data_IF_006116597542
#
_entry.id   IF_006116597542
#
_cell.length_a   1.000
_cell.length_b   1.000
_cell.length_c   1.000
_cell.angle_alpha   90.00
_cell.angle_beta   90.00
_cell.angle_gamma   90.00
#
_symmetry.space_group_name_H-M   'P 1'
#
loop_
_entity.id
_entity.type
_entity.pdbx_description
1 polymer ?
#
# COMPACT_ATOMS: atom_id res chain seq x y z
N UNK A 1 38.28 8.76 -16.07
CA UNK A 1 38.39 9.22 -14.99
C UNK A 1 37.22 10.15 -14.57
N UNK A 2 36.46 10.06 -13.72
CA UNK A 2 35.56 10.41 -13.16
C UNK A 2 34.21 9.46 -12.68
N UNK A 3 34.51 8.77 -11.55
CA UNK A 3 33.66 8.11 -11.11
C UNK A 3 33.85 7.68 -10.05
N UNK A 4 34.32 8.66 -9.03
CA UNK A 4 34.86 8.27 -7.23
C UNK A 4 34.20 9.53 -6.17
N UNK A 5 33.45 10.25 -6.72
CA UNK A 5 33.33 11.44 -6.27
C UNK A 5 31.80 11.51 -5.27
N UNK A 6 31.39 10.43 -5.51
CA UNK A 6 29.28 10.14 -4.89
C UNK A 6 29.68 9.88 -4.14
N UNK A 7 30.44 9.07 -2.90
CA UNK A 7 30.61 7.95 -2.04
C UNK A 7 30.75 9.28 -1.14
N UNK A 8 31.31 10.09 -0.64
CA UNK A 8 31.58 10.75 0.49
C UNK A 8 30.57 11.96 1.09
N UNK A 9 29.83 12.18 0.89
CA UNK A 9 28.88 13.00 1.20
C UNK A 9 28.01 12.55 2.03
N UNK A 10 27.70 11.13 1.99
CA UNK A 10 26.68 10.11 2.53
C UNK A 10 26.99 9.45 3.81
N UNK A 11 28.02 9.82 4.22
CA UNK A 11 29.02 9.36 5.82
C UNK A 11 29.25 10.26 6.23
N UNK A 12 29.06 11.99 6.02
CA UNK A 12 29.60 12.48 7.50
C UNK A 12 28.28 13.08 8.03
N UNK A 13 26.92 12.57 8.35
CA UNK A 13 26.01 13.10 9.24
C UNK A 13 25.77 11.96 10.11
N UNK A 14 26.62 11.03 10.08
CA UNK A 14 26.12 9.53 11.11
C UNK A 14 26.92 9.56 11.99
N UNK A 15 28.11 9.90 12.18
CA UNK A 15 29.41 9.57 12.83
C UNK A 15 28.89 9.65 14.60
N UNK A 16 28.44 10.44 15.19
CA UNK A 16 28.65 11.26 16.18
C UNK A 16 27.25 10.70 16.85
N UNK A 17 26.20 9.75 17.27
CA UNK A 17 25.26 9.15 18.02
C UNK A 17 25.06 7.77 17.87
N UNK A 18 26.35 6.90 17.34
CA UNK A 18 26.47 5.16 17.18
C UNK A 18 27.59 5.19 18.31
N UNK A 19 27.77 5.15 19.67
CA UNK A 19 28.07 4.82 20.90
C UNK A 19 27.02 4.61 21.60
N UNK A 20 26.17 3.55 21.73
CA UNK A 20 25.59 2.98 22.37
C UNK A 20 26.25 2.78 23.78
N UNK A 21 25.45 3.74 24.64
CA UNK A 21 25.69 3.15 25.70
C UNK A 21 25.68 1.69 26.49
N UNK A 22 26.90 0.60 26.28
CA UNK A 22 26.91 -0.45 26.79
C UNK A 22 26.19 -0.62 28.41
N UNK A 23 25.29 -0.95 28.55
CA UNK A 23 24.76 -1.53 29.83
C UNK A 23 25.47 -2.42 30.11
N UNK A 24 25.92 -2.17 31.38
CA UNK A 24 27.13 -2.77 31.84
C UNK A 24 27.45 -4.38 31.87
N UNK A 25 25.93 -4.66 31.89
CA UNK A 25 25.67 -6.40 32.13
C UNK A 25 25.58 -7.41 30.94
N UNK A 26 25.96 -6.57 29.45
CA UNK A 26 25.57 -7.21 28.49
C UNK A 26 24.40 -7.58 27.78
N UNK A 27 23.64 -6.97 28.46
CA UNK A 27 21.81 -7.45 28.10
C UNK A 27 21.20 -6.85 26.87
N UNK A 28 21.14 -7.62 25.61
CA UNK A 28 20.37 -6.98 24.56
C UNK A 28 19.55 -6.17 25.19
N UNK A 29 19.24 -4.39 24.07
CA UNK A 29 18.10 -3.57 24.66
C UNK A 29 17.85 -2.86 23.40
N UNK A 30 16.60 -3.29 23.31
CA UNK A 30 15.47 -2.74 21.90
C UNK A 30 15.71 -1.12 21.88
N UNK A 31 16.22 0.01 21.35
CA UNK A 31 15.22 1.26 21.50
C UNK A 31 14.29 1.19 20.03
N UNK A 32 14.40 1.06 19.37
CA UNK A 32 13.32 0.89 17.76
C UNK A 32 12.81 -0.45 16.53
N UNK A 33 12.09 -0.18 16.54
CA UNK A 33 11.82 -1.12 15.62
C UNK A 33 11.04 -0.52 14.04
N UNK A 34 11.55 -0.86 12.81
CA UNK A 34 11.02 -0.13 11.81
C UNK A 34 11.03 -1.19 10.61
N UNK A 35 9.72 -0.83 9.69
CA UNK A 35 8.60 -0.20 10.23
C UNK A 35 7.80 -0.75 11.86
N UNK A 36 6.65 -0.25 12.22
CA UNK A 36 6.56 -0.94 13.36
C UNK A 36 5.20 -1.99 12.76
N UNK A 37 4.94 -2.43 11.66
CA UNK A 37 3.89 -3.15 11.33
C UNK A 37 4.40 -3.66 9.62
N UNK A 38 3.97 -5.09 9.59
CA UNK A 38 4.43 -5.76 8.64
C UNK A 38 3.32 -6.99 8.14
N UNK A 39 3.68 -7.33 7.07
CA UNK A 39 3.00 -8.77 6.53
C UNK A 39 3.94 -9.98 7.20
N UNK A 40 3.58 -11.21 7.08
CA UNK A 40 4.60 -12.23 6.95
C UNK A 40 5.29 -12.57 5.88
N UNK A 41 6.71 -12.84 5.96
CA UNK A 41 7.87 -12.63 4.91
C UNK A 41 8.44 -10.92 4.92
N UNK A 42 7.82 -10.07 5.30
CA UNK A 42 8.16 -8.56 5.54
C UNK A 42 9.51 -8.15 6.39
N UNK A 43 9.96 -7.64 6.47
CA UNK A 43 11.19 -7.23 6.65
C UNK A 43 11.27 -6.26 7.67
N UNK A 44 11.45 -6.52 8.99
CA UNK A 44 11.64 -5.16 10.22
C UNK A 44 13.26 -5.02 10.43
N UNK A 45 14.06 -3.66 10.64
CA UNK A 45 14.99 -3.53 11.18
C UNK A 45 14.38 -3.24 12.80
N UNK A 46 15.21 -4.21 13.70
CA UNK A 46 15.24 -3.37 15.19
C UNK A 46 16.98 -2.53 15.14
N UNK A 47 16.61 -1.73 15.93
CA UNK A 47 17.86 -0.87 16.43
C UNK A 47 17.97 -0.91 17.72
N UNK A 48 19.11 -1.30 18.58
CA UNK A 48 19.76 -0.97 20.18
C UNK A 48 20.77 -1.53 20.34
N UNK A 49 21.27 -2.07 21.37
CA UNK A 49 22.55 -2.32 21.55
C UNK A 49 22.81 -3.91 22.48
N UNK A 50 24.25 -4.71 22.28
CA UNK A 50 24.21 -5.52 22.88
C UNK A 50 23.00 -6.89 22.05
N UNK A 51 22.63 -6.45 20.83
CA UNK A 51 22.03 -7.06 20.19
C UNK A 51 23.10 -8.44 19.28
N UNK A 52 24.44 -8.25 19.42
CA UNK A 52 25.40 -9.46 18.99
C UNK A 52 25.94 -10.20 20.04
N UNK A 53 25.72 -11.46 20.14
CA UNK A 53 26.77 -12.00 21.57
C UNK A 53 27.73 -11.51 21.23
N UNK A 54 28.94 -11.91 22.16
CA UNK A 54 30.66 -11.63 21.52
C UNK A 54 31.22 -12.80 21.42
N UNK A 55 30.24 -14.30 21.76
CA UNK A 55 31.05 -15.15 20.40
C UNK A 55 29.96 -15.05 19.56
N UNK A 56 31.14 -15.80 18.04
CA UNK A 56 30.11 -16.04 16.89
C UNK A 56 28.22 -16.58 16.94
N UNK A 57 27.88 -17.06 17.90
CA UNK A 57 26.60 -16.86 18.10
C UNK A 57 26.00 -16.36 17.90
N UNK A 58 24.90 -16.27 16.52
CA UNK A 58 23.85 -15.91 15.86
C UNK A 58 22.70 -15.36 17.47
N UNK A 59 22.50 -14.19 17.53
CA UNK A 59 20.81 -13.65 18.34
C UNK A 59 20.01 -14.19 17.37
N UNK A 60 18.92 -14.21 18.23
CA UNK A 60 17.40 -14.65 17.98
C UNK A 60 16.17 -14.46 18.53
N UNK A 61 15.73 -13.36 17.30
CA UNK A 61 14.58 -12.64 17.31
C UNK A 61 13.24 -13.61 17.17
N UNK A 62 12.50 -13.01 18.19
CA UNK A 62 11.47 -13.73 18.71
C UNK A 62 9.86 -12.77 18.24
N UNK A 63 9.03 -13.33 17.69
CA UNK A 63 7.49 -13.01 18.01
C UNK A 63 6.25 -13.38 18.56
N UNK A 64 6.43 -13.22 19.78
CA UNK A 64 6.14 -14.06 20.73
C UNK A 64 6.98 -15.38 20.73
N UNK A 65 6.54 -16.73 20.59
CA UNK A 65 7.01 -18.06 20.84
C UNK A 65 7.78 -17.82 19.22
N UNK A 66 7.49 -17.39 18.24
CA UNK A 66 8.16 -17.72 17.27
C UNK A 66 9.17 -17.46 17.26
N UNK A 67 10.59 -17.78 16.28
CA UNK A 67 11.76 -17.36 16.24
C UNK A 67 11.76 -16.76 14.68
N UNK A 68 12.28 -15.47 14.38
CA UNK A 68 12.25 -14.92 13.37
C UNK A 68 13.76 -15.50 12.71
N UNK A 69 13.36 -15.28 10.99
CA UNK A 69 14.85 -15.77 10.06
C UNK A 69 15.70 -13.90 10.14
N UNK A 70 16.76 -14.27 10.55
CA UNK A 70 18.05 -13.16 10.47
C UNK A 70 18.49 -12.80 9.00
N UNK A 71 18.32 -11.67 8.51
CA UNK A 71 18.62 -11.46 7.59
C UNK A 71 20.03 -11.17 7.58
N UNK A 72 20.16 -10.26 8.67
CA UNK A 72 21.83 -9.06 8.84
C UNK A 72 21.32 -8.99 10.39
N UNK A 73 22.55 -9.01 10.83
CA UNK A 73 23.01 -8.33 12.90
C UNK A 73 24.28 -8.31 13.01
N UNK A 74 23.98 -6.86 13.32
CA UNK A 74 25.51 -6.41 14.22
C UNK A 74 25.33 -5.87 15.41
N UNK A 75 26.00 -5.57 16.34
CA UNK A 75 25.60 -4.93 17.59
C UNK A 75 24.83 -3.51 17.94
N UNK A 76 24.35 -2.83 16.77
CA UNK A 76 23.52 -1.82 17.18
C UNK A 76 22.20 -1.94 16.15
N UNK A 77 22.46 -3.55 15.34
CA UNK A 77 21.24 -3.44 14.41
C UNK A 77 20.71 -4.79 14.33
N UNK A 78 20.00 -5.32 13.74
CA UNK A 78 19.43 -6.62 13.68
C UNK A 78 18.52 -6.34 12.84
N UNK A 79 18.32 -7.33 11.22
CA UNK A 79 17.13 -6.76 10.19
C UNK A 79 16.73 -8.61 10.06
N UNK A 80 15.21 -8.93 10.45
CA UNK A 80 14.47 -10.06 10.98
C UNK A 80 13.26 -9.55 9.84
N UNK A 81 12.95 -11.09 9.56
CA UNK A 81 11.73 -11.56 8.53
C UNK A 81 10.69 -11.90 9.57
N UNK A 82 9.34 -11.36 9.30
CA UNK A 82 8.66 -11.93 9.88
C UNK A 82 7.94 -13.05 10.19
N UNK A 83 7.84 -14.14 10.69
CA UNK A 83 7.56 -15.78 10.39
C UNK A 83 5.94 -15.58 10.02
N UNK A 84 5.69 -16.81 9.00
CA UNK A 84 4.79 -17.44 8.90
C UNK A 84 3.70 -17.23 10.37
N UNK A 85 2.75 -17.22 10.14
CA UNK A 85 1.89 -17.28 11.41
C UNK A 85 2.17 -16.57 12.52
N UNK A 86 3.06 -15.62 12.77
CA UNK A 86 3.38 -14.65 13.93
C UNK A 86 2.22 -13.60 13.57
N UNK A 87 1.61 -13.17 14.93
CA UNK A 87 0.30 -12.45 15.56
C UNK A 87 1.01 -10.99 16.00
N UNK A 88 0.37 -9.93 15.88
CA UNK A 88 0.75 -8.44 16.33
C UNK A 88 0.67 -8.97 18.03
N UNK A 89 1.93 -8.41 18.70
CA UNK A 89 2.73 -8.53 19.70
C UNK A 89 4.45 -7.98 20.11
N UNK A 90 4.62 -8.37 20.81
CA UNK A 90 6.13 -8.13 21.20
C UNK A 90 6.85 -8.53 20.47
N UNK A 91 7.91 -8.29 20.43
CA UNK A 91 9.14 -8.65 19.50
C UNK A 91 10.12 -8.67 20.82
N UNK A 92 11.58 -9.39 20.67
CA UNK A 92 12.29 -9.79 21.55
C UNK A 92 13.56 -9.84 20.71
N UNK A 93 14.61 -9.73 20.76
CA UNK A 93 16.02 -10.30 20.68
C UNK A 93 16.54 -10.83 22.09
N UNK A 94 16.81 -12.33 22.05
CA UNK A 94 17.87 -13.16 22.91
C UNK A 94 19.19 -13.01 22.50
N UNK A 95 19.82 -12.76 23.15
CA UNK A 95 21.79 -12.90 23.13
C UNK A 95 22.14 -13.82 24.19
N UNK A 96 22.67 -14.76 24.41
CA UNK A 96 23.91 -15.80 25.18
C UNK A 96 23.27 -15.53 25.96
N UNK A 97 21.35 -16.49 26.49
CA UNK A 97 21.18 -16.32 27.19
C UNK A 97 19.97 -15.22 28.04
N UNK A 98 20.10 -13.86 27.56
CA UNK A 98 19.80 -12.71 27.75
C UNK A 98 18.75 -12.78 26.88
N UNK A 99 17.35 -11.78 27.60
CA UNK A 99 16.60 -11.69 26.42
C UNK A 99 16.34 -9.89 26.53
N UNK A 100 16.17 -9.33 25.49
CA UNK A 100 15.88 -7.69 25.30
C UNK A 100 14.49 -7.31 25.93
N UNK A 101 14.65 -5.98 26.27
CA UNK A 101 12.93 -4.99 26.46
C UNK A 101 11.82 -5.71 25.30
N UNK A 102 10.60 -6.04 25.55
CA UNK A 102 9.72 -6.54 24.62
C UNK A 102 9.76 -4.96 23.53
N UNK A 103 9.48 -4.86 22.14
CA UNK A 103 8.68 -3.70 21.09
C UNK A 103 7.76 -4.16 20.90
N UNK A 104 6.21 -3.90 20.44
CA UNK A 104 5.13 -4.31 20.09
C UNK A 104 5.33 -3.93 18.62
N UNK A 105 5.48 -4.95 17.62
CA UNK A 105 4.46 -5.13 16.43
C UNK A 105 3.29 -5.27 16.13
N UNK A 106 2.56 -4.84 14.61
CA UNK A 106 1.72 -5.40 14.20
C UNK A 106 1.75 -6.42 12.97
N UNK A 107 1.11 -6.81 13.07
CA UNK A 107 0.97 -8.51 12.23
C UNK A 107 0.04 -7.77 11.42
N UNK A 108 0.22 -8.12 10.14
CA UNK A 108 -1.41 -8.10 9.26
C UNK A 108 -1.94 -9.62 9.30
N UNK A 109 -3.09 -9.78 9.45
CA UNK A 109 -3.36 -10.88 9.34
C UNK A 109 -4.15 -11.18 7.91
N UNK A 110 -4.08 -12.67 7.05
CA UNK A 110 -4.89 -12.60 5.73
C UNK A 110 -6.20 -13.18 6.57
N UNK A 111 -7.11 -12.03 5.30
CA UNK A 111 -8.65 -12.72 5.52
C UNK A 111 -8.83 -13.86 4.33
N UNK A 112 -8.28 -13.48 3.53
CA UNK A 112 -9.05 -13.70 1.82
C UNK A 112 -7.47 -14.29 1.31
N UNK A 113 -7.44 -15.15 0.25
CA UNK A 113 -6.16 -16.38 -0.20
C UNK A 113 -6.76 -16.32 -1.93
N UNK A 114 -5.96 -16.88 -2.78
CA UNK A 114 -6.31 -17.19 -3.73
C UNK A 114 -6.90 -16.12 -5.03
N UNK A 115 -6.51 -14.64 -4.46
CA UNK A 115 -7.35 -13.70 -5.24
C UNK A 115 -6.23 -13.20 -6.26
N UNK A 116 -6.95 -11.99 -6.87
CA UNK A 116 -5.61 -11.48 -7.78
C UNK A 116 -6.09 -10.03 -7.87
N UNK A 117 -5.88 -9.49 -6.89
CA UNK A 117 -5.87 -7.88 -6.63
C UNK A 117 -4.98 -7.34 -7.47
N UNK A 118 -5.28 -6.28 -8.57
CA UNK A 118 -4.02 -5.43 -9.31
C UNK A 118 -4.24 -4.35 -8.94
N UNK A 119 -4.83 -4.08 -7.90
CA UNK A 119 -4.99 -2.27 -7.17
C UNK A 119 -5.27 -2.29 -6.18
N UNK A 120 -5.70 -1.27 -5.36
CA UNK A 120 -6.58 -0.72 -4.15
C UNK A 120 -7.99 -1.97 -3.70
N UNK A 121 -8.42 -2.75 -3.20
CA UNK A 121 -9.33 -3.02 -2.48
C UNK A 121 -10.31 -2.04 -2.44
N UNK A 122 -11.69 -1.99 -2.63
CA UNK A 122 -13.06 -0.99 -2.26
C UNK A 122 -13.79 -1.34 -1.45
N UNK A 123 -14.12 -0.82 -0.76
CA UNK A 123 -15.02 -1.06 0.51
C UNK A 123 -16.50 -0.36 0.91
N UNK A 124 -17.50 -0.85 0.88
CA UNK A 124 -18.79 -0.19 0.58
C UNK A 124 -18.88 0.43 2.03
N UNK A 125 -20.20 1.34 2.33
CA UNK A 125 -20.81 1.99 3.39
C UNK A 125 -20.88 0.46 4.67
N UNK A 126 -21.49 -0.43 4.42
CA UNK A 126 -21.83 -1.42 5.30
C UNK A 126 -20.22 -2.49 5.93
N UNK A 127 -19.05 -1.63 5.12
CA UNK A 127 -17.69 -2.22 5.13
C UNK A 127 -17.48 -3.29 4.63
N UNK A 128 -18.08 -4.10 3.88
CA UNK A 128 -18.16 -5.00 2.57
C UNK A 128 -16.84 -4.76 2.01
N UNK A 129 -16.05 -5.37 1.44
CA UNK A 129 -15.09 -5.62 0.87
C UNK A 129 -15.30 -6.08 -0.87
N UNK A 130 -14.45 -5.15 -1.65
CA UNK A 130 -14.73 -5.87 -3.26
C UNK A 130 -13.11 -5.65 -3.93
N UNK A 131 -13.07 -7.22 -4.43
CA UNK A 131 -11.04 -7.17 -4.33
C UNK A 131 -11.61 -7.84 -6.25
N UNK A 132 -11.01 -7.04 -6.99
CA UNK A 132 -10.86 -7.17 -8.20
C UNK A 132 -10.21 -8.87 -8.86
N UNK A 133 -10.62 -9.38 -9.30
CA UNK A 133 -9.88 -10.80 -9.72
C UNK A 133 -9.57 -10.64 -11.43
N UNK A 134 -8.09 -10.28 -12.10
CA UNK A 134 -8.21 -9.65 -12.90
C UNK A 134 -7.22 -11.04 -13.88
N UNK A 135 -7.69 -11.57 -14.99
CA UNK A 135 -6.92 -12.68 -15.60
C UNK A 135 -5.47 -11.86 -16.72
N UNK A 136 -5.08 -12.71 -17.25
CA UNK A 136 -4.26 -12.35 -18.20
C UNK A 136 -5.28 -11.29 -19.34
N UNK A 137 -4.62 -10.62 -19.87
CA UNK A 137 -5.34 -9.32 -21.28
C UNK A 137 -6.11 -10.43 -22.28
N UNK A 138 -7.42 -9.96 -22.07
CA UNK A 138 -8.37 -10.56 -22.93
C UNK A 138 -9.04 -11.80 -22.44
N UNK A 139 -8.52 -12.70 -21.41
CA UNK A 139 -8.84 -13.72 -20.61
C UNK A 139 -10.16 -13.36 -20.18
N UNK A 140 -11.16 -14.33 -20.21
CA UNK A 140 -12.55 -14.08 -19.17
C UNK A 140 -12.16 -14.91 -17.98
N UNK A 141 -12.50 -14.60 -16.90
CA UNK A 141 -12.23 -15.46 -15.69
C UNK A 141 -13.65 -15.68 -15.06
N UNK A 142 -13.94 -17.03 -14.12
CA UNK A 142 -15.13 -17.26 -13.55
C UNK A 142 -15.32 -16.64 -12.59
N UNK A 143 -14.94 -15.26 -12.04
CA UNK A 143 -15.47 -14.43 -10.92
C UNK A 143 -14.16 -13.39 -11.20
N UNK A 144 -14.90 -12.25 -11.26
CA UNK A 144 -14.22 -10.81 -12.10
C UNK A 144 -13.87 -10.20 -10.79
N UNK A 145 -15.05 -10.11 -9.55
CA UNK A 145 -14.94 -9.28 -8.72
C UNK A 145 -15.54 -10.49 -7.79
N UNK A 146 -14.91 -10.33 -6.31
CA UNK A 146 -15.49 -11.10 -4.88
C UNK A 146 -15.88 -9.96 -3.91
N UNK A 147 -17.05 -10.59 -3.73
CA UNK A 147 -17.24 -9.55 -2.22
C UNK A 147 -16.98 -10.49 -0.95
N UNK A 148 -16.27 -9.67 0.23
CA UNK A 148 -15.87 -10.24 1.12
C UNK A 148 -16.57 -9.52 2.58
N UNK A 149 -17.73 -10.33 2.91
CA UNK A 149 -18.23 -9.63 4.08
C UNK A 149 -18.09 -9.54 5.36
N UNK A 150 -18.23 -8.56 6.23
CA UNK A 150 -17.44 -8.42 7.58
C UNK A 150 -17.59 -9.52 8.55
N UNK A 151 -17.60 -10.48 8.33
CA UNK A 151 -17.30 -12.16 8.79
C UNK A 151 -16.64 -12.58 8.28
N UNK A 152 -15.63 -12.28 7.13
CA UNK A 152 -14.74 -12.85 6.07
C UNK A 152 -15.08 -13.90 5.05
N UNK A 153 -16.09 -14.00 5.14
CA UNK A 153 -16.72 -14.79 3.89
C UNK A 153 -16.54 -14.16 2.41
N UNK A 154 -16.22 -14.78 1.70
CA UNK A 154 -15.92 -14.56 0.31
C UNK A 154 -16.79 -15.27 -0.58
N UNK A 155 -16.90 -14.39 -1.56
CA UNK A 155 -18.17 -14.97 -2.36
C UNK A 155 -18.41 -14.39 -3.61
N UNK A 156 -18.19 -14.59 -4.91
CA UNK A 156 -18.53 -14.15 -5.95
C UNK A 156 -19.28 -13.23 -6.00
N UNK A 157 -19.30 -11.55 -6.69
CA UNK A 157 -20.39 -10.72 -7.03
C UNK A 157 -20.16 -10.65 -8.44
N UNK A 158 -19.48 -10.15 -8.98
CA UNK A 158 -19.14 -9.97 -10.62
C UNK A 158 -18.74 -11.18 -10.75
N UNK A 159 -19.23 -11.53 -12.44
CA UNK A 159 -19.04 -12.94 -13.29
C UNK A 159 -18.61 -11.97 -14.66
N UNK A 160 -18.10 -12.90 -15.63
CA UNK A 160 -17.98 -12.24 -17.12
C UNK A 160 -17.11 -10.83 -17.46
N UNK A 161 -17.02 -10.29 -16.25
CA UNK A 161 -16.49 -8.87 -17.08
C UNK A 161 -14.71 -9.23 -17.08
N UNK A 162 -14.36 -8.71 -18.20
CA UNK A 162 -13.15 -8.69 -18.85
C UNK A 162 -12.02 -7.77 -18.29
N UNK A 163 -11.18 -7.97 -17.54
CA UNK A 163 -9.84 -7.29 -16.70
C UNK A 163 -10.14 -6.27 -16.05
N UNK A 164 -11.07 -6.41 -15.58
CA UNK A 164 -11.63 -5.47 -13.83
C UNK A 164 -10.26 -5.06 -13.71
N UNK A 165 -10.08 -3.67 -13.53
CA UNK A 165 -8.94 -3.14 -12.70
C UNK A 165 -8.85 -2.29 -11.36
N UNK A 166 -9.87 -1.42 -11.72
CA UNK A 166 -10.06 -0.59 -10.11
C UNK A 166 -11.56 -0.51 -9.88
N UNK A 167 -11.91 -0.31 -8.99
CA UNK A 167 -13.55 -0.01 -8.18
C UNK A 167 -13.64 1.34 -7.67
N UNK A 168 -14.94 1.79 -7.43
CA UNK A 168 -14.72 3.30 -6.65
C UNK A 168 -16.69 3.22 -6.90
N UNK A 169 -16.72 4.01 -5.16
CA UNK A 169 -18.02 4.30 -5.13
C UNK A 169 -18.24 5.65 -4.89
N UNK A 170 -19.31 5.76 -5.42
CA UNK A 170 -20.03 7.47 -5.38
C UNK A 170 -20.59 7.82 -4.24
N UNK A 171 -20.72 8.99 -3.70
CA UNK A 171 -21.16 9.34 -2.36
C UNK A 171 -23.00 8.94 -1.94
N UNK A 172 -23.34 7.90 -3.06
CA UNK A 172 -24.65 7.38 -2.81
C UNK A 172 -24.60 5.70 -2.66
N UNK A 173 -23.28 5.59 -2.74
CA UNK A 173 -23.06 3.80 -2.42
C UNK A 173 -22.82 3.20 -3.79
N UNK A 174 -23.14 3.53 -5.02
CA UNK A 174 -23.30 3.13 -6.24
C UNK A 174 -21.53 2.64 -6.85
N UNK A 175 -21.34 1.55 -6.86
CA UNK A 175 -20.20 0.83 -7.61
C UNK A 175 -19.93 1.12 -9.00
N UNK A 176 -18.66 1.80 -9.13
CA UNK A 176 -17.98 1.77 -10.56
C UNK A 176 -16.68 1.22 -10.50
N UNK A 177 -16.52 0.40 -11.84
CA UNK A 177 -15.49 -0.63 -12.60
C UNK A 177 -15.12 0.19 -13.46
N UNK A 178 -13.80 -0.45 -13.79
CA UNK A 178 -12.84 0.25 -15.00
C UNK A 178 -12.33 -1.34 -15.54
N UNK A 179 -12.35 -1.39 -16.56
CA UNK A 179 -11.89 -2.67 -17.97
C UNK A 179 -10.55 -2.46 -18.61
N UNK A 180 -9.83 -2.73 -18.02
CA UNK A 180 -8.60 -2.47 -19.33
C UNK A 180 -8.75 -3.06 -20.19
N UNK A 181 -9.65 -4.12 -20.70
CA UNK A 181 -9.93 -4.56 -21.72
C UNK A 181 -10.72 -3.41 -22.83
N UNK A 182 -12.02 -3.34 -22.11
CA UNK A 182 -12.76 -2.67 -23.07
C UNK A 182 -12.57 -0.87 -23.00
N UNK A 183 -11.46 -0.45 -22.42
CA UNK A 183 -11.48 0.80 -22.20
C UNK A 183 -12.66 1.61 -21.77
N UNK A 184 -13.63 0.92 -20.84
CA UNK A 184 -14.70 1.17 -20.26
C UNK A 184 -14.99 1.49 -18.67
N UNK A 185 -15.71 1.89 -18.31
CA UNK A 185 -16.46 2.23 -16.96
C UNK A 185 -17.45 1.91 -16.82
N UNK A 186 -18.10 0.57 -16.18
CA UNK A 186 -19.12 0.05 -15.77
C UNK A 186 -19.84 0.59 -14.31
N UNK A 187 -20.99 0.86 -14.48
CA UNK A 187 -22.11 0.92 -13.12
C UNK A 187 -22.64 -0.46 -12.86
N UNK A 188 -22.36 -1.19 -11.40
CA UNK A 188 -22.35 -2.16 -11.12
C UNK A 188 -23.61 -2.18 -10.01
N UNK A 189 -24.49 -2.88 -10.36
CA UNK A 189 -25.70 -2.92 -9.33
C UNK A 189 -25.34 -3.29 -8.16
N UNK A 190 -26.22 -3.85 -6.95
CA UNK A 190 -26.26 -4.63 -5.93
C UNK A 190 -26.56 -5.98 -5.83
N UNK A 191 -26.67 -6.48 -7.47
CA UNK A 191 -27.03 -7.76 -7.86
C UNK A 191 -25.77 -8.63 -8.24
N UNK A 192 -24.94 -7.27 -8.75
CA UNK A 192 -23.80 -8.07 -9.98
C UNK A 192 -23.50 -7.20 -11.16
N UNK A 193 -25.19 -6.89 -11.50
CA UNK A 193 -25.43 -6.65 -13.08
C UNK A 193 -24.57 -5.04 -13.24
N UNK A 194 -24.08 -5.92 -14.70
CA UNK A 194 -23.27 -4.29 -15.33
C UNK A 194 -24.07 -3.66 -16.51
N UNK A 195 -23.90 -2.43 -16.03
CA UNK A 195 -24.37 -0.90 -17.25
C UNK A 195 -23.06 -0.86 -17.55
N UNK A 196 -22.96 -0.10 -19.10
CA UNK A 196 -22.04 0.44 -19.06
C UNK A 196 -22.34 2.03 -18.71
N UNK A 197 -21.17 2.87 -18.26
CA UNK A 197 -21.39 4.60 -17.76
C UNK A 197 -20.46 4.83 -18.73
N UNK A 198 -19.18 4.80 -19.43
CA UNK A 198 -18.57 5.82 -20.28
C UNK A 198 -17.57 4.77 -20.72
N UNK A 199 -17.38 5.28 -22.28
CA UNK A 199 -16.84 4.06 -23.06
C UNK A 199 -15.53 5.15 -23.63
N UNK A 200 -14.63 4.50 -24.75
CA UNK A 200 -13.85 5.23 -25.79
C UNK A 200 -12.68 5.60 -24.28
N UNK A 201 -11.75 4.95 -23.48
CA UNK A 201 -11.19 5.69 -22.76
C UNK A 201 -9.82 5.08 -22.60
N UNK A 202 -9.42 4.28 -24.15
CA UNK A 202 -8.12 3.26 -24.11
C UNK A 202 -8.12 2.48 -23.31
N UNK A 203 -7.21 2.26 -22.54
CA UNK A 203 -7.13 1.41 -21.48
C UNK A 203 -7.08 1.71 -20.15
N UNK A 204 -8.46 2.16 -19.84
CA UNK A 204 -8.94 2.47 -18.03
C UNK A 204 -8.32 1.75 -17.60
N UNK A 205 -8.22 2.28 -16.46
CA UNK A 205 -7.12 1.87 -15.24
C UNK A 205 -7.66 2.58 -14.28
N UNK A 206 -6.91 3.21 -13.00
CA UNK A 206 -7.27 3.98 -11.66
C UNK A 206 -8.63 4.43 -12.17
N UNK A 207 -9.26 4.43 -11.38
CA UNK A 207 -10.59 5.32 -11.17
C UNK A 207 -10.94 6.11 -9.82
N UNK A 208 -11.17 7.35 -9.57
CA UNK A 208 -11.49 7.82 -8.15
C UNK A 208 -12.59 9.34 -8.41
N UNK A 209 -13.84 9.38 -7.47
CA UNK A 209 -14.63 10.34 -7.75
C UNK A 209 -13.85 11.83 -6.86
N UNK A 210 -14.32 12.69 -7.35
CA UNK A 210 -14.09 13.87 -7.21
C UNK A 210 -15.28 14.41 -5.79
N UNK A 211 -15.45 15.64 -5.11
CA UNK A 211 -16.30 16.08 -4.34
C UNK A 211 -17.51 16.26 -4.70
N UNK A 212 -17.55 16.39 -6.13
CA UNK A 212 -18.70 16.97 -6.92
C UNK A 212 -19.08 15.86 -7.63
N UNK A 213 -18.77 14.94 -7.31
CA UNK A 213 -19.52 13.73 -8.10
C UNK A 213 -18.62 13.38 -9.43
N UNK A 214 -17.82 14.01 -10.08
CA UNK A 214 -17.52 13.74 -11.18
C UNK A 214 -16.27 12.30 -11.08
N UNK A 215 -16.28 11.61 -11.90
CA UNK A 215 -15.63 10.09 -12.08
C UNK A 215 -14.02 10.57 -12.88
N UNK A 216 -13.18 10.71 -12.12
CA UNK A 216 -11.72 10.36 -13.09
C UNK A 216 -11.08 8.98 -13.50
N UNK A 217 -10.67 9.29 -14.31
CA UNK A 217 -10.13 7.53 -15.28
C UNK A 217 -8.80 7.98 -15.75
N UNK A 218 -8.16 6.88 -14.87
CA UNK A 218 -6.64 7.50 -15.82
C UNK A 218 -6.52 6.12 -16.92
N UNK A 219 -6.10 6.71 -18.01
CA UNK A 219 -5.50 5.52 -19.50
C UNK A 219 -4.35 5.37 -19.49
N UNK A 220 -3.67 4.06 -19.61
CA UNK A 220 -2.30 3.98 -19.44
C UNK A 220 -1.33 4.91 -20.86
N UNK A 221 -2.02 5.21 -21.68
CA UNK A 221 -1.87 6.02 -22.47
C UNK A 221 -1.23 7.62 -21.90
N UNK A 222 -1.43 7.74 -20.74
CA UNK A 222 -0.60 8.79 -19.97
C UNK A 222 -2.08 9.71 -20.29
N UNK A 223 -3.37 9.26 -20.69
CA UNK A 223 -4.24 10.59 -20.32
C UNK A 223 -5.29 10.55 -19.02
N UNK A 224 -6.00 11.48 -18.54
CA UNK A 224 -6.71 11.26 -17.40
C UNK A 224 -7.79 11.91 -17.92
N UNK A 225 -8.42 10.94 -17.83
CA UNK A 225 -10.30 11.47 -18.29
C UNK A 225 -11.15 12.14 -17.23
N UNK A 226 -11.79 13.41 -17.15
CA UNK A 226 -12.98 13.59 -16.39
C UNK A 226 -14.32 13.31 -17.29
N UNK A 227 -15.34 12.33 -16.16
CA UNK A 227 -16.15 12.09 -16.36
C UNK A 227 -17.62 12.90 -15.96
N UNK A 228 -18.03 13.99 -16.46
CA UNK A 228 -18.96 14.89 -15.77
C UNK A 228 -20.59 14.18 -15.09
N UNK A 229 -21.23 14.39 -13.95
CA UNK A 229 -22.08 13.76 -13.78
C UNK A 229 -23.45 13.47 -14.83
N UNK A 230 -23.64 14.15 -15.70
CA UNK A 230 -24.25 14.29 -16.98
C UNK A 230 -23.78 13.48 -17.94
N UNK A 231 -22.76 12.75 -17.86
CA UNK A 231 -21.40 11.59 -18.73
C UNK A 231 -20.75 12.04 -19.62
N UNK A 232 -20.51 13.10 -19.92
CA UNK A 232 -19.69 13.84 -20.89
C UNK A 232 -18.72 13.56 -20.29
N UNK A 233 -17.52 13.20 -21.33
CA UNK A 233 -16.03 13.11 -21.06
C UNK A 233 -15.07 13.98 -21.47
N UNK A 234 -14.39 14.41 -20.90
CA UNK A 234 -13.05 15.05 -21.20
C UNK A 234 -11.84 14.87 -21.12
N UNK A 235 -10.66 15.47 -21.29
CA UNK A 235 -9.30 15.22 -21.09
C UNK A 235 -9.54 16.27 -20.24
N UNK A 236 -8.76 15.86 -18.63
CA UNK A 236 -8.78 16.66 -17.60
C UNK A 236 -6.96 16.74 -17.62
N UNK A 237 -6.05 15.93 -17.69
CA UNK A 237 -4.12 15.85 -17.77
C UNK A 237 -4.10 15.20 -18.31
N UNK A 238 -2.69 15.17 -19.11
CA UNK A 238 -1.98 14.60 -19.71
C UNK A 238 -0.58 14.55 -19.10
N UNK A 239 -0.28 12.99 -18.54
CA UNK A 239 1.25 12.47 -18.15
C UNK A 239 1.66 11.64 -19.34
N UNK A 240 2.63 11.41 -18.80
CA UNK A 240 3.56 10.60 -19.44
C UNK A 240 3.20 8.93 -19.51
N UNK A 241 3.45 8.53 -20.62
CA UNK A 241 3.10 6.93 -21.33
C UNK A 241 3.31 6.05 -20.24
N UNK A 242 2.49 5.54 -19.92
CA UNK A 242 2.69 4.06 -18.88
C UNK A 242 2.80 2.33 -19.14
N UNK A 243 3.95 1.69 -18.62
CA UNK A 243 3.65 0.22 -18.97
C UNK A 243 2.58 -0.17 -17.66
N UNK A 244 2.57 0.33 -16.94
CA UNK A 244 1.75 0.23 -15.63
C UNK A 244 0.54 0.95 -15.54
N UNK A 245 -0.39 0.40 -14.86
CA UNK A 245 -1.94 0.59 -14.10
C UNK A 245 -1.17 2.16 -13.78
N UNK A 246 -2.00 3.27 -13.73
CA UNK A 246 -2.34 4.36 -13.61
C UNK A 246 -3.41 4.31 -11.94
N UNK A 247 -3.23 4.70 -10.85
CA UNK A 247 -3.78 4.47 -9.48
C UNK A 247 -3.97 6.20 -9.33
N UNK A 248 -5.28 5.67 -8.96
CA UNK A 248 -6.06 7.45 -8.39
C UNK A 248 -6.68 7.99 -7.16
N UNK A 249 -5.89 8.75 -6.61
CA UNK A 249 -6.90 8.96 -5.13
C UNK A 249 -6.89 10.39 -4.86
N UNK A 250 -7.60 11.38 -4.23
CA UNK A 250 -8.19 12.74 -3.99
C UNK A 250 -7.74 13.03 -2.78
N UNK A 251 -6.56 13.82 -2.66
CA UNK A 251 -6.60 14.37 -0.93
C UNK A 251 -7.70 15.20 -0.84
N UNK A 252 -7.65 15.95 0.43
CA UNK A 252 -8.78 16.43 1.63
C UNK A 252 -9.02 17.88 0.70
N UNK A 253 -7.97 18.61 -0.45
CA UNK A 253 -8.35 19.72 -0.71
C UNK A 253 -8.99 19.55 -2.17
N UNK A 254 -9.06 18.81 -2.81
CA UNK A 254 -9.43 18.15 -4.04
C UNK A 254 -8.31 18.00 -5.29
N UNK A 255 -6.95 17.91 -4.75
CA UNK A 255 -6.09 17.99 -5.95
C UNK A 255 -6.08 16.08 -5.66
N UNK A 256 -5.78 15.43 -7.18
CA UNK A 256 -5.44 14.67 -7.60
C UNK A 256 -4.39 14.21 -7.67
N UNK A 257 -4.32 13.02 -6.69
CA UNK A 257 -2.82 12.52 -6.97
C UNK A 257 -2.98 10.86 -8.06
N UNK A 258 -1.44 11.02 -8.37
CA UNK A 258 -1.36 9.62 -9.40
C UNK A 258 -0.36 8.93 -9.37
N UNK A 259 -0.36 7.72 -9.11
CA UNK A 259 0.71 6.81 -9.40
C UNK A 259 0.74 6.06 -10.69
N UNK A 260 2.12 5.30 -10.66
CA UNK A 260 1.72 4.03 -11.69
C UNK A 260 2.75 4.44 -12.64
N UNK A 261 3.37 5.52 -13.44
CA UNK A 261 4.55 5.90 -14.32
C UNK A 261 5.62 6.25 -13.26
N UNK A 262 7.13 5.42 -13.34
CA UNK A 262 8.01 5.52 -12.96
C UNK A 262 8.26 5.45 -11.71
N UNK A 263 9.34 6.44 -10.73
CA UNK A 263 9.55 6.56 -9.45
C UNK A 263 8.30 7.34 -8.84
N UNK A 264 7.55 8.40 -9.58
CA UNK A 264 7.05 9.36 -9.30
C UNK A 264 5.59 9.02 -8.62
N UNK A 265 5.15 10.27 -8.05
CA UNK A 265 3.41 10.46 -7.20
C UNK A 265 3.38 11.69 -7.82
N UNK A 266 2.66 12.19 -8.88
CA UNK A 266 2.14 13.32 -9.66
C UNK A 266 1.03 13.61 -8.63
N UNK A 267 1.00 15.35 -9.01
CA UNK A 267 -0.18 15.99 -8.25
C UNK A 267 -0.62 16.37 -9.15
N UNK A 268 -2.43 16.45 -9.28
CA UNK A 268 -2.87 17.29 -10.51
C UNK A 268 -3.97 18.80 -9.75
N UNK A 269 -3.95 20.03 -9.94
CA UNK A 269 -4.85 20.79 -8.94
C UNK A 269 -6.11 20.59 -9.69
N UNK A 270 -6.80 21.29 -9.10
CA UNK A 270 -8.37 20.94 -9.88
C UNK A 270 -8.52 22.15 -10.80
N UNK A 271 -7.62 23.07 -11.35
CA UNK A 271 -7.15 23.50 -13.00
C UNK A 271 -6.49 22.54 -13.95
N UNK A 272 -6.54 21.13 -13.27
CA UNK A 272 -5.57 20.14 -14.19
C UNK A 272 -3.82 20.44 -14.99
N UNK A 273 -3.75 21.47 -13.40
CA UNK A 273 -2.20 21.63 -13.75
C UNK A 273 -1.41 20.37 -12.78
N UNK A 274 -0.47 19.95 -14.13
CA UNK A 274 0.27 18.40 -13.16
C UNK A 274 1.65 19.38 -12.66
N UNK A 275 2.06 18.61 -11.40
CA UNK A 275 3.63 18.72 -10.92
C UNK A 275 3.69 17.64 -10.24
N UNK A 276 4.83 17.08 -10.00
CA UNK A 276 5.43 16.20 -9.37
C UNK A 276 5.85 16.32 -7.73
N UNK A 277 4.95 15.40 -7.22
CA UNK A 277 4.90 15.86 -5.21
C UNK A 277 6.20 14.72 -5.21
N UNK A 278 6.36 13.53 -5.30
CA UNK A 278 7.31 12.88 -4.58
C UNK A 278 8.25 12.11 -5.81
N UNK A 279 9.44 11.82 -5.47
CA UNK A 279 10.11 10.76 -6.17
C UNK A 279 11.40 10.00 -5.48
N UNK A 280 11.51 8.75 -6.34
CA UNK A 280 12.57 7.70 -5.52
C UNK A 280 11.70 6.56 -4.63
N UNK A 281 10.06 6.71 -5.63
CA UNK A 281 9.40 5.24 -5.23
C UNK A 281 9.55 3.92 -6.11
N UNK A 282 10.45 2.20 -5.72
CA UNK A 282 10.06 1.96 -6.42
C UNK A 282 8.66 1.14 -6.76
N UNK A 283 8.45 1.11 -7.95
CA UNK A 283 6.89 0.59 -8.33
C UNK A 283 5.70 1.22 -7.46
N UNK A 284 5.60 2.51 -7.45
CA UNK A 284 4.30 3.14 -6.70
C UNK A 284 3.50 2.41 -7.10
N UNK A 285 2.09 2.09 -6.79
CA UNK A 285 0.70 1.29 -7.14
C UNK A 285 -0.22 1.83 -6.18
N UNK A 286 -1.07 1.14 -6.05
CA UNK A 286 -2.13 1.34 -5.09
C UNK A 286 -1.73 2.64 -4.25
N UNK A 287 -2.99 3.52 -4.00
CA UNK A 287 -2.76 4.70 -2.75
C UNK A 287 -4.33 5.45 -2.26
N UNK A 288 -3.89 6.02 -0.99
CA UNK A 288 -4.87 6.35 -0.47
C UNK A 288 -4.63 7.45 0.83
N UNK A 289 -5.29 8.30 1.13
CA UNK A 289 -5.03 9.61 1.77
C UNK A 289 -5.83 9.00 3.58
N UNK A 290 -5.41 9.50 4.33
CA UNK A 290 -5.94 9.67 5.64
C UNK A 290 -6.23 10.89 5.58
N UNK A 291 -7.23 11.10 6.76
CA UNK A 291 -7.95 12.75 7.38
C UNK A 291 -7.32 13.41 7.61
N UNK A 292 -5.45 13.25 7.84
CA UNK A 292 -4.77 14.41 8.49
C UNK A 292 -3.99 14.92 6.78
N UNK A 293 -4.17 14.25 5.74
CA UNK A 293 -3.75 14.78 4.36
C UNK A 293 -2.26 13.48 3.99
N UNK A 294 -1.96 13.05 5.16
CA UNK A 294 -0.79 12.31 4.63
C UNK A 294 -1.26 10.87 2.99
N UNK A 295 -0.66 10.77 2.55
CA UNK A 295 -0.45 9.87 1.47
C UNK A 295 -0.21 8.36 2.01
N UNK A 296 -0.80 7.30 1.81
CA UNK A 296 -0.09 6.06 1.68
C UNK A 296 -0.08 5.67 0.27
N UNK A 297 0.91 4.89 0.20
CA UNK A 297 1.14 4.11 -1.36
C UNK A 297 1.85 2.76 -0.96
N UNK A 298 1.59 1.94 -2.08
CA UNK A 298 1.91 0.58 -1.91
C UNK A 298 3.16 0.66 -3.34
N UNK A 299 4.47 0.63 -2.32
CA UNK A 299 5.68 1.48 -3.03
C UNK A 299 6.77 0.33 -2.26
N UNK A 300 7.99 0.78 -3.03
CA UNK A 300 9.19 0.20 -2.41
C UNK A 300 9.96 1.76 -1.87
N UNK A 301 9.88 1.89 -0.44
CA UNK A 301 11.69 2.98 0.07
C UNK A 301 12.17 2.14 0.07
N UNK A 302 13.63 2.83 -0.49
CA UNK A 302 15.04 2.69 0.05
C UNK A 302 15.55 1.18 -0.17
N UNK A 303 14.89 0.47 -1.13
CA UNK A 303 15.02 -1.10 -1.83
C UNK A 303 13.74 -1.98 -0.86
N UNK A 304 13.14 -1.92 0.14
CA UNK A 304 11.89 -2.36 1.04
C UNK A 304 10.66 -2.45 0.60
N UNK A 305 9.91 -2.90 0.18
CA UNK A 305 8.42 -3.27 -0.01
C UNK A 305 7.93 -2.80 1.25
N UNK A 306 6.18 -2.37 0.40
CA UNK A 306 5.70 -1.90 1.14
C UNK A 306 4.51 -0.69 1.05
N UNK A 307 4.21 -0.64 2.67
CA UNK A 307 3.34 0.66 2.36
C UNK A 307 4.15 1.87 2.75
N UNK A 308 4.66 2.94 2.29
CA UNK A 308 5.07 4.16 2.07
C UNK A 308 4.10 5.25 2.33
N UNK A 309 4.81 5.98 3.59
CA UNK A 309 3.28 6.71 3.96
C UNK A 309 4.17 8.22 3.27
N UNK A 310 3.63 9.27 3.00
CA UNK A 310 4.08 10.42 2.49
C UNK A 310 3.71 11.78 3.32
N UNK A 311 3.95 12.44 3.77
CA UNK A 311 3.57 13.57 4.70
C UNK A 311 3.25 14.66 3.27
N UNK A 312 2.22 15.64 4.03
CA UNK A 312 1.95 17.13 3.38
C UNK A 312 3.20 18.11 2.67
N UNK A 313 4.70 17.49 3.92
CA UNK A 313 5.63 18.41 3.04
C UNK A 313 6.66 17.46 2.25
N UNK A 314 5.99 16.51 1.85
CA UNK A 314 7.27 15.44 0.69
C UNK A 314 7.70 14.47 1.97
N UNK A 315 7.51 14.43 2.97
CA UNK A 315 8.64 13.26 3.59
C UNK A 315 8.27 12.05 3.84
N UNK A 316 9.27 10.74 3.32
CA UNK A 316 8.62 9.62 2.68
C UNK A 316 9.09 8.30 4.17
N UNK A 317 8.33 7.78 4.78
CA UNK A 317 8.50 6.86 5.48
C UNK A 317 7.55 5.49 5.26
N UNK A 318 8.72 4.24 5.35
CA UNK A 318 8.33 3.25 5.32
C UNK A 318 7.38 2.65 6.87
N UNK A 319 6.01 2.28 6.52
CA UNK A 319 4.94 2.38 7.79
C UNK A 319 4.70 0.68 7.69
N UNK A 320 4.63 0.23 6.49
CA UNK A 320 4.37 -1.64 6.88
C UNK A 320 5.43 -1.98 5.98
N UNK A 321 6.10 -3.06 6.21
CA UNK A 321 6.57 -4.02 5.13
C UNK A 321 6.38 -5.07 4.76
N UNK A 322 6.15 -5.50 3.56
CA UNK A 322 5.25 -6.84 3.22
C UNK A 322 5.64 -7.02 1.64
N UNK A 323 6.36 -8.27 1.09
CA UNK A 323 5.86 -8.43 -0.68
C UNK A 323 5.00 -8.50 -1.19
N UNK A 324 4.99 -8.14 -2.50
CA UNK A 324 3.91 -8.03 -3.24
C UNK A 324 2.53 -7.04 -2.78
N UNK A 325 2.85 -6.48 -1.97
CA UNK A 325 1.99 -5.21 -2.08
C UNK A 325 1.35 -4.67 -3.27
N UNK A 326 0.44 -4.41 -3.62
CA UNK A 326 -0.02 -3.36 -4.72
C UNK A 326 -1.15 -2.45 -4.36
N UNK A 327 -1.85 -3.03 -2.79
CA UNK A 327 -2.67 -1.52 -2.53
C UNK A 327 -3.55 -1.60 -1.19
N UNK A 328 -4.01 -0.59 -1.23
CA UNK A 328 -4.58 -0.44 0.54
C UNK A 328 -6.00 0.16 0.34
N UNK A 329 -6.84 0.02 1.25
CA UNK A 329 -7.85 0.73 1.44
C UNK A 329 -8.00 1.03 2.85
N UNK A 330 -8.52 1.86 3.46
CA UNK A 330 -8.73 2.20 4.91
C UNK A 330 -10.22 1.58 5.58
N UNK A 331 -10.29 1.12 6.40
CA UNK A 331 -11.58 0.57 6.72
C UNK A 331 -12.15 0.62 8.07
N UNK A 332 -13.56 1.04 7.86
CA UNK A 332 -13.96 1.09 9.92
C UNK A 332 -13.36 0.51 10.71
N UNK A 333 -13.09 1.07 12.02
CA UNK A 333 -12.35 0.31 13.06
C UNK A 333 -11.00 1.18 13.24
N UNK A 334 -10.64 2.38 12.27
CA UNK A 334 -9.12 3.07 12.16
C UNK A 334 -8.38 1.36 12.11
N UNK A 335 -8.62 0.60 10.86
CA UNK A 335 -8.24 -0.41 10.34
C UNK A 335 -8.00 -0.41 9.18
N UNK A 336 -6.55 -1.04 8.30
CA UNK A 336 -6.47 -0.79 6.67
C UNK A 336 -6.38 -2.22 6.14
N UNK A 337 -7.03 -2.24 5.01
CA UNK A 337 -6.63 -3.67 4.25
C UNK A 337 -5.89 -3.72 3.11
N UNK A 338 -5.01 -4.04 3.64
CA UNK A 338 -4.21 -4.58 2.49
C UNK A 338 -3.99 -5.22 1.31
N UNK A 339 -3.81 -5.10 -0.13
CA UNK A 339 -4.03 -6.11 -0.94
C UNK A 339 -2.57 -6.57 -1.25
N UNK A 340 -2.11 -7.62 -1.48
CA UNK A 340 -0.61 -8.38 -2.33
C UNK A 340 -1.52 -8.78 -3.71
N UNK A 341 -0.08 -9.69 -4.48
CA UNK A 341 -0.75 -10.18 -5.79
C UNK A 341 -1.49 -11.34 -5.37
N UNK A 342 -2.24 -11.88 -4.65
CA UNK A 342 -2.67 -12.76 -4.28
C UNK A 342 -3.93 -13.19 -2.56
N UNK A 343 -3.74 -12.16 -2.28
CA UNK A 343 -4.37 -12.27 -0.86
C UNK A 343 -4.82 -10.91 -0.54
N UNK A 344 -5.73 -10.77 0.29
CA UNK A 344 -6.32 -9.24 1.03
C UNK A 344 -5.91 -9.50 2.49
N UNK A 345 -5.11 -8.67 3.34
CA UNK A 345 -4.70 -8.93 4.88
C UNK A 345 -5.59 -7.97 5.64
N UNK A 346 -5.85 -8.16 6.80
CA UNK A 346 -6.71 -6.93 8.00
C UNK A 346 -5.37 -6.75 8.71
N UNK A 347 -5.08 -5.88 8.91
CA UNK A 347 -4.13 -4.42 9.98
C UNK A 347 -4.60 -3.45 10.48
N UNK A 348 -4.86 -4.04 11.86
CA UNK A 348 -5.24 -2.76 12.90
C UNK A 348 -4.09 -1.83 13.01
N UNK A 349 -4.27 -0.73 12.49
CA UNK A 349 -3.51 0.64 12.67
C UNK A 349 -3.68 1.82 13.00
N UNK A 350 -5.09 2.09 13.79
CA UNK A 350 -5.21 3.34 14.49
C UNK A 350 -5.17 4.36 13.29
N UNK A 351 -5.00 4.61 12.14
CA UNK A 351 -5.34 5.35 11.65
C UNK A 351 -6.34 5.73 10.92
N UNK A 352 -7.41 6.88 10.83
CA UNK A 352 -8.23 7.15 10.04
C UNK A 352 -8.47 7.12 8.30
N UNK A 353 -9.03 6.95 7.98
CA UNK A 353 -8.51 7.48 6.58
C UNK A 353 -9.43 8.10 5.80
N UNK A 354 -9.63 8.87 4.56
CA UNK A 354 -10.02 9.46 4.04
C UNK A 354 -10.97 9.01 3.48
N UNK A 355 -12.73 9.18 4.07
CA UNK A 355 -13.89 8.29 3.58
C UNK A 355 -14.06 8.72 2.10
N UNK A 356 -14.79 8.40 1.25
CA UNK A 356 -15.55 8.85 0.45
C UNK A 356 -16.99 9.65 0.57
N UNK A 357 -17.24 9.74 1.75
CA UNK A 357 -18.52 10.12 3.09
C UNK A 357 -18.17 10.98 3.82
N UNK A 358 -17.71 12.27 3.93
CA UNK A 358 -17.71 12.80 4.98
C UNK A 358 -18.87 12.69 6.01
N UNK A 359 -18.32 12.31 7.35
CA UNK A 359 -19.34 12.09 8.33
C UNK A 359 -20.17 13.58 8.78
#
# INVERSE_FOLDING_TARGET
>A
MVVVLSIRYFLMGFSDRILGRKDANGTPHIESVSPSAALAGGELRIIGSGLRPPQLVRPKVKFGDQEAPIIVSSDAFVVARVPEGATSGPVVVATDGHVSNPHTVRVAVPIAEDLHPVTNPAIDAEGNLYVTFSGPRGQKVPVSIFKIDTNYNVKPFVTEMMNPTSIAFDRQGQMYVSSRFDGAVYRVAQNGTMTTYAEGMGVATGIAFDREGSLYVGDRNGTIFKIARDQQVFVFATLELSVSAYHLAFNPQGDLFVTGPNDRVFKIDPSGTLSTFHRGLGRPQGLAFDVDGNLYVAASLAGTRGIVRIAPNGKARLEVSGQGLVGLAFAPGRSVILATASAVHHLSWNIQGLGLIPE
#
